data_IF_474706690022
#
_entry.id   IF_474706690022
#
_cell.length_a   1.000
_cell.length_b   1.000
_cell.length_c   1.000
_cell.angle_alpha   90.00
_cell.angle_beta   90.00
_cell.angle_gamma   90.00
#
_symmetry.space_group_name_H-M   'P 1'
#
loop_
_entity.id
_entity.type
_entity.pdbx_description
1 polymer ?
#
# COMPACT_ATOMS: atom_id res chain seq x y z
N UNK A 1 -16.51 15.09 22.02
CA UNK A 1 -17.02 15.02 20.58
C UNK A 1 -16.68 14.15 20.06
N UNK A 2 -17.21 14.11 18.53
CA UNK A 2 -17.47 13.40 17.73
C UNK A 2 -16.40 13.53 16.76
N UNK A 3 -15.16 12.94 17.42
CA UNK A 3 -13.55 12.67 16.61
C UNK A 3 -13.95 11.50 15.90
N UNK A 4 -12.86 11.36 15.09
CA UNK A 4 -12.88 10.56 13.75
C UNK A 4 -11.90 9.25 14.40
N UNK A 5 -12.18 8.23 13.80
CA UNK A 5 -11.01 6.90 13.64
C UNK A 5 -10.77 7.06 12.34
N UNK A 6 -9.53 6.97 11.47
CA UNK A 6 -9.34 6.95 10.24
C UNK A 6 -8.24 5.70 10.07
N UNK A 7 -7.60 5.49 10.96
CA UNK A 7 -5.99 4.17 10.92
C UNK A 7 -7.28 3.19 11.28
N UNK A 8 -6.76 1.48 11.14
CA UNK A 8 -7.21 0.53 11.39
C UNK A 8 -6.73 0.28 12.75
N UNK A 9 -7.90 -0.88 13.31
CA UNK A 9 -7.57 -0.94 14.64
C UNK A 9 -6.89 -2.28 14.67
N UNK A 10 -5.75 -2.49 15.55
CA UNK A 10 -4.86 -3.23 15.99
C UNK A 10 -5.26 -4.23 16.94
N UNK A 11 -4.98 -5.46 17.15
CA UNK A 11 -5.36 -6.11 18.14
C UNK A 11 -4.65 -7.44 18.49
N UNK A 12 -4.09 -6.73 19.82
CA UNK A 12 -2.81 -7.26 20.53
C UNK A 12 -3.58 -8.66 22.14
N UNK A 13 -3.58 -9.48 21.92
CA UNK A 13 -4.43 -10.36 23.01
C UNK A 13 -5.69 -9.98 23.03
N UNK A 14 -6.24 -9.54 24.30
CA UNK A 14 -7.31 -9.31 24.66
C UNK A 14 -7.45 -7.78 24.56
N UNK A 15 -6.97 -7.32 23.82
CA UNK A 15 -6.83 -5.49 23.69
C UNK A 15 -6.96 -5.16 21.94
N UNK A 16 -7.73 -4.41 21.88
CA UNK A 16 -7.43 -3.07 20.80
C UNK A 16 -7.30 -2.10 20.26
N UNK A 17 -6.27 -1.76 19.82
CA UNK A 17 -6.19 -0.21 20.44
C UNK A 17 -6.59 0.33 18.37
N UNK A 18 -6.61 1.70 18.71
CA UNK A 18 -6.46 2.63 17.82
C UNK A 18 -6.47 4.14 17.88
N UNK A 19 -5.67 4.89 16.53
CA UNK A 19 -5.26 6.66 16.71
C UNK A 19 -6.74 7.18 16.64
N UNK A 20 -6.78 7.87 16.61
CA UNK A 20 -8.32 8.71 16.80
C UNK A 20 -7.26 10.42 16.42
N UNK A 21 -8.17 11.18 15.53
CA UNK A 21 -8.14 12.83 14.61
C UNK A 21 -7.70 13.77 15.99
N UNK A 22 -8.07 13.22 17.67
CA UNK A 22 -7.55 14.00 18.11
C UNK A 22 -6.27 14.15 19.02
N UNK A 23 -5.56 13.59 18.64
CA UNK A 23 -4.26 13.11 18.88
C UNK A 23 -3.90 11.97 20.38
N UNK A 24 -4.90 11.19 20.51
CA UNK A 24 -5.07 10.24 20.91
C UNK A 24 -5.00 9.06 20.35
N UNK A 25 -3.89 7.70 21.45
CA UNK A 25 -4.38 6.29 21.29
C UNK A 25 -5.25 5.98 22.46
N UNK A 26 -6.12 5.04 21.73
CA UNK A 26 -7.09 4.37 22.62
C UNK A 26 -6.95 2.78 22.71
N UNK A 27 -7.17 2.23 24.02
CA UNK A 27 -6.91 0.54 24.15
C UNK A 27 -8.36 -0.09 24.44
N UNK A 28 -8.69 -0.82 23.96
CA UNK A 28 -10.45 -1.46 24.69
C UNK A 28 -10.05 -2.48 25.13
N UNK A 29 -10.74 -3.53 25.92
CA UNK A 29 -10.60 -4.93 26.18
C UNK A 29 -12.07 -5.24 25.40
N UNK A 30 -11.09 -6.69 24.79
CA UNK A 30 -12.10 -7.32 23.19
C UNK A 30 -13.81 -7.88 24.38
N UNK A 31 -13.71 -8.48 25.18
CA UNK A 31 -14.36 -8.73 26.08
C UNK A 31 -15.56 -8.39 26.10
N UNK A 32 -15.42 -6.71 27.09
CA UNK A 32 -16.42 -6.39 27.54
C UNK A 32 -16.14 -4.51 26.65
N UNK A 33 -15.37 -3.88 26.05
CA UNK A 33 -15.36 -3.21 25.58
C UNK A 33 -15.07 -1.62 26.31
N UNK A 34 -14.73 -2.01 27.39
CA UNK A 34 -14.11 -1.22 28.68
C UNK A 34 -12.39 -0.41 28.08
N UNK A 35 -12.76 0.78 28.32
CA UNK A 35 -11.35 1.33 28.22
C UNK A 35 -10.20 1.00 28.85
N UNK A 36 -9.42 0.29 28.23
CA UNK A 36 -8.37 0.26 29.10
C UNK A 36 -6.85 0.83 29.13
N UNK A 37 -6.69 1.61 27.97
CA UNK A 37 -5.49 2.60 27.70
C UNK A 37 -5.86 3.45 27.21
N UNK A 38 -5.06 4.54 27.07
CA UNK A 38 -5.37 5.95 26.22
C UNK A 38 -3.58 6.97 26.95
N UNK A 39 -3.95 7.33 25.69
CA UNK A 39 -2.23 8.12 25.49
C UNK A 39 -2.42 9.17 25.04
N UNK A 40 -2.10 10.60 25.23
CA UNK A 40 -2.29 11.19 24.83
C UNK A 40 -0.74 12.18 24.56
N UNK A 41 -1.22 12.09 22.56
CA UNK A 41 0.35 13.14 21.94
C UNK A 41 -0.18 13.92 21.47
N UNK A 42 -0.48 15.00 21.68
CA UNK A 42 -1.06 15.84 21.81
C UNK A 42 -1.92 16.21 20.85
N UNK A 43 -2.43 17.31 19.71
CA UNK A 43 -3.55 17.31 19.18
C UNK A 43 -3.50 17.18 17.60
N UNK A 44 -2.42 17.05 17.25
CA UNK A 44 -2.38 16.55 15.63
C UNK A 44 -2.74 14.96 15.98
N UNK A 45 -3.37 14.57 13.94
CA UNK A 45 -4.63 13.72 13.62
C UNK A 45 -3.28 12.01 13.96
N UNK A 46 -3.89 11.37 14.82
CA UNK A 46 -3.26 10.19 14.48
C UNK A 46 -4.18 8.39 13.71
N UNK A 47 -3.50 8.96 11.94
CA UNK A 47 -4.20 8.32 11.07
C UNK A 47 -3.36 7.04 10.77
N UNK A 48 -2.60 7.08 11.28
CA UNK A 48 -1.64 5.34 11.12
C UNK A 48 -2.35 4.79 11.94
N UNK A 49 -2.13 3.61 11.38
CA UNK A 49 -2.61 2.54 12.12
C UNK A 49 -1.69 1.57 13.49
N UNK A 50 -2.18 1.67 14.61
CA UNK A 50 -0.69 1.29 15.28
C UNK A 50 -0.23 -0.03 15.49
N UNK A 51 0.75 -0.33 15.81
CA UNK A 51 1.05 -1.97 16.13
C UNK A 51 1.73 -1.78 17.50
N UNK A 52 1.69 -3.65 17.97
CA UNK A 52 2.42 -3.66 19.32
C UNK A 52 3.34 -4.22 18.98
N UNK A 53 4.43 -4.27 19.78
CA UNK A 53 5.83 -5.83 19.30
C UNK A 53 6.43 -5.09 20.69
N UNK A 54 6.23 -6.43 21.76
CA UNK A 54 7.19 -6.84 22.93
C UNK A 54 6.99 -5.77 23.77
N UNK A 55 5.15 -5.49 24.10
CA UNK A 55 4.91 -4.83 25.26
C UNK A 55 4.59 -3.18 24.83
N UNK A 56 5.47 -3.16 23.56
CA UNK A 56 5.05 -1.37 23.13
C UNK A 56 4.38 -1.01 22.17
N UNK A 57 3.88 -0.27 22.00
CA UNK A 57 3.01 0.53 20.80
C UNK A 57 3.55 1.06 19.74
N UNK A 58 3.65 1.14 18.97
CA UNK A 58 4.46 2.05 17.38
C UNK A 58 3.42 2.82 17.09
N UNK A 59 3.39 4.26 16.38
CA UNK A 59 2.44 4.79 15.77
C UNK A 59 3.19 6.46 15.13
N UNK A 60 2.58 6.65 14.25
CA UNK A 60 2.85 7.94 13.06
C UNK A 60 1.94 8.96 13.66
N UNK A 61 2.10 9.97 13.61
CA UNK A 61 1.47 11.25 13.65
C UNK A 61 1.62 12.21 12.23
N UNK A 62 0.42 13.08 12.12
CA UNK A 62 0.63 13.80 11.26
C UNK A 62 1.41 15.55 11.63
N UNK A 63 1.80 15.24 12.91
CA UNK A 63 2.99 16.30 13.18
C UNK A 63 4.42 15.92 12.48
N UNK A 64 4.30 14.87 12.09
CA UNK A 64 5.85 14.38 11.60
C UNK A 64 6.47 13.23 12.54
N UNK A 65 5.60 12.97 13.97
CA UNK A 65 7.02 12.27 15.01
C UNK A 65 6.31 10.63 14.14
N UNK A 66 7.12 10.22 14.65
CA UNK A 66 6.96 8.41 15.39
C UNK A 66 6.99 8.38 16.90
N UNK A 67 6.29 7.86 17.60
CA UNK A 67 5.99 7.32 18.79
C UNK A 67 6.31 6.13 18.95
N UNK A 68 6.85 5.70 20.40
CA UNK A 68 7.37 4.74 21.21
C UNK A 68 6.59 4.98 22.29
N UNK A 69 5.32 3.84 22.39
CA UNK A 69 4.70 3.98 23.69
C UNK A 69 4.91 2.72 24.68
N UNK A 70 4.91 2.93 25.86
CA UNK A 70 4.76 1.53 26.97
C UNK A 70 3.44 1.36 27.28
N UNK A 71 2.75 0.55 26.68
CA UNK A 71 2.08 0.22 27.45
C UNK A 71 1.31 -0.72 28.86
N UNK A 72 2.51 -0.30 29.65
CA UNK A 72 1.88 -0.73 31.25
C UNK A 72 1.74 0.49 31.96
N UNK A 73 2.27 1.70 31.18
CA UNK A 73 2.60 2.79 32.06
C UNK A 73 2.18 4.37 31.28
N UNK A 74 1.53 4.20 29.98
CA UNK A 74 1.37 4.95 29.03
C UNK A 74 2.07 6.14 28.63
N UNK A 75 3.73 6.29 28.87
CA UNK A 75 4.80 6.88 28.95
C UNK A 75 5.21 7.08 27.25
N UNK A 76 5.76 7.78 26.63
CA UNK A 76 6.40 7.64 25.87
C UNK A 76 7.85 7.28 25.90
N UNK A 77 8.54 6.06 25.44
CA UNK A 77 9.51 5.67 25.82
C UNK A 77 10.75 6.29 24.53
N UNK A 78 10.06 6.16 23.80
CA UNK A 78 11.11 7.49 22.40
C UNK A 78 9.90 7.83 21.26
N UNK A 79 10.47 9.16 20.96
CA UNK A 79 10.05 9.50 19.51
C UNK A 79 10.99 10.04 18.35
N UNK A 80 11.04 10.31 17.23
CA UNK A 80 11.81 10.27 15.92
C UNK A 80 10.78 11.31 15.45
N UNK A 81 11.25 12.73 14.86
CA UNK A 81 11.08 13.32 13.96
C UNK A 81 11.13 13.21 12.61
N UNK A 82 10.11 12.66 11.77
CA UNK A 82 11.05 13.03 10.55
C UNK A 82 10.35 14.74 10.08
N UNK A 83 11.06 15.25 8.62
CA UNK A 83 10.55 16.08 7.91
C UNK A 83 9.47 16.36 7.70
N UNK A 84 7.99 15.83 7.98
CA UNK A 84 6.60 16.29 7.62
C UNK A 84 5.65 14.76 8.42
N UNK A 85 4.59 14.91 7.68
CA UNK A 85 3.25 13.96 8.48
C UNK A 85 3.48 12.67 8.19
N UNK A 86 3.38 11.90 9.09
CA UNK A 86 3.05 10.06 9.29
C UNK A 86 2.32 10.00 8.99
N UNK A 87 1.21 9.41 7.75
CA UNK A 87 0.05 9.14 7.48
C UNK A 87 0.41 7.64 7.33
N UNK A 88 1.77 6.81 6.66
CA UNK A 88 1.87 5.64 7.23
C UNK A 88 2.09 4.84 8.31
N UNK A 89 1.33 3.44 8.37
CA UNK A 89 0.66 2.43 9.39
C UNK A 89 2.78 1.76 9.44
N UNK A 90 3.45 1.67 10.59
CA UNK A 90 4.77 0.99 10.83
C UNK A 90 4.40 -0.46 10.52
N UNK A 91 5.60 -1.28 10.16
CA UNK A 91 5.81 -2.59 10.30
C UNK A 91 6.90 -2.62 10.81
N UNK A 92 7.18 -4.04 11.72
CA UNK A 92 8.00 -4.58 12.77
C UNK A 92 8.74 -5.55 11.91
N UNK A 93 10.46 -5.57 11.73
CA UNK A 93 11.16 -6.32 11.27
C UNK A 93 12.47 -7.11 11.87
N UNK A 94 12.96 -7.80 12.34
CA UNK A 94 14.57 -7.69 12.88
C UNK A 94 14.92 -6.47 13.23
N UNK A 95 13.90 -6.33 14.56
CA UNK A 95 14.27 -4.90 15.76
C UNK A 95 14.39 -3.44 15.39
N UNK A 96 13.51 -3.68 13.86
CA UNK A 96 13.40 -1.97 13.30
C UNK A 96 12.06 -1.87 13.09
N UNK A 97 11.49 -0.60 13.82
CA UNK A 97 10.02 -0.33 12.72
C UNK A 97 10.35 0.46 11.32
N UNK A 98 9.36 -0.02 10.33
CA UNK A 98 9.91 0.88 8.93
C UNK A 98 8.57 1.32 9.03
N UNK A 99 8.59 2.47 8.42
CA UNK A 99 7.61 3.36 8.45
C UNK A 99 8.01 4.46 6.83
N UNK A 100 7.20 5.25 6.53
CA UNK A 100 6.84 6.26 5.75
C UNK A 100 6.57 7.42 5.77
N UNK A 101 7.15 8.72 5.61
CA UNK A 101 6.51 9.64 5.88
C UNK A 101 6.05 10.83 4.40
N UNK A 102 5.78 11.78 4.60
CA UNK A 102 5.24 12.73 3.71
C UNK A 102 6.76 13.81 3.03
N UNK A 103 7.34 13.65 4.10
CA UNK A 103 8.96 13.91 3.84
C UNK A 103 9.91 13.56 2.74
N UNK A 104 9.07 12.73 2.11
CA UNK A 104 9.83 11.80 0.85
C UNK A 104 10.06 10.48 1.19
N UNK A 105 10.31 10.19 2.53
CA UNK A 105 11.41 8.70 3.16
C UNK A 105 10.61 7.71 3.70
N UNK A 106 11.40 6.58 3.26
CA UNK A 106 11.02 5.38 4.24
C UNK A 106 12.10 5.47 5.36
N UNK A 107 11.48 5.17 6.63
CA UNK A 107 12.51 5.17 7.27
C UNK A 107 12.63 3.61 8.43
N UNK A 108 13.91 3.37 8.68
CA UNK A 108 14.02 2.46 10.01
C UNK A 108 14.58 2.26 10.76
N UNK A 109 13.98 2.50 11.89
CA UNK A 109 14.02 3.00 13.43
C UNK A 109 14.54 1.95 14.05
N UNK A 110 15.26 2.15 15.16
CA UNK A 110 15.51 0.78 16.41
C UNK A 110 14.33 0.51 16.78
N UNK A 111 13.91 -0.56 17.00
CA UNK A 111 12.62 -0.88 17.83
C UNK A 111 12.33 -0.21 19.11
N UNK A 112 14.06 -0.46 19.94
CA UNK A 112 14.24 -0.29 21.75
C UNK A 112 14.54 0.94 22.14
N UNK A 113 15.04 2.03 20.92
CA UNK A 113 15.83 3.35 21.11
C UNK A 113 15.15 4.54 20.13
N UNK A 114 14.67 4.22 19.11
CA UNK A 114 14.27 4.81 17.90
C UNK A 114 15.42 5.41 16.97
N UNK A 115 16.85 4.84 17.46
CA UNK A 115 17.98 5.64 16.83
C UNK A 115 17.41 4.87 15.12
N UNK A 116 18.17 6.14 14.45
CA UNK A 116 17.99 5.71 12.86
C UNK A 116 18.79 4.71 12.41
N UNK A 117 18.15 3.41 12.00
CA UNK A 117 18.98 2.72 11.34
C UNK A 117 19.77 2.53 9.73
N UNK A 118 18.56 2.98 8.90
CA UNK A 118 18.41 3.67 7.88
C UNK A 118 17.33 4.30 7.44
N UNK A 119 17.48 5.32 6.29
CA UNK A 119 16.50 5.74 5.41
C UNK A 119 16.97 5.97 3.99
N UNK A 120 15.49 5.96 3.13
CA UNK A 120 15.79 6.02 1.88
C UNK A 120 14.08 7.01 1.18
N UNK A 121 15.33 7.92 0.59
CA UNK A 121 14.33 8.98 -0.30
C UNK A 121 13.68 8.31 -1.66
N UNK A 122 12.53 8.52 -1.99
CA UNK A 122 11.82 7.74 -2.66
C UNK A 122 11.25 9.52 -3.38
N UNK A 123 11.52 9.64 -3.48
CA UNK A 123 11.53 11.62 -4.36
C UNK A 123 9.92 12.02 -4.07
N UNK A 124 9.33 11.51 -3.38
CA UNK A 124 8.02 12.03 -3.15
C UNK A 124 6.88 10.92 -1.97
N UNK A 125 6.04 12.07 -1.42
CA UNK A 125 5.68 11.42 -0.43
C UNK A 125 5.08 9.78 -0.13
N UNK A 126 5.44 9.32 0.85
CA UNK A 126 5.21 8.05 1.29
C UNK A 126 3.94 7.47 2.27
N UNK A 127 3.02 7.73 2.07
CA UNK A 127 1.49 7.32 2.23
C UNK A 127 1.22 5.84 2.56
N UNK A 128 2.09 4.90 1.52
CA UNK A 128 1.64 3.84 1.44
C UNK A 128 2.70 3.28 2.74
N UNK A 129 2.01 2.13 3.51
CA UNK A 129 2.55 1.31 4.56
C UNK A 129 3.63 0.38 4.03
N UNK A 130 4.48 0.05 4.57
CA UNK A 130 5.36 -0.95 3.78
C UNK A 130 5.20 -2.29 4.39
N UNK A 131 5.38 -3.11 3.22
CA UNK A 131 4.93 -5.24 3.30
C UNK A 131 6.48 -5.26 3.32
N UNK A 132 6.40 -6.26 4.22
CA UNK A 132 8.01 -7.18 4.58
C UNK A 132 8.27 -8.25 4.21
N UNK A 133 8.76 -8.86 3.63
CA UNK A 133 9.41 -10.48 3.21
C UNK A 133 10.02 -10.13 4.29
N UNK A 134 10.76 -11.10 5.79
CA UNK A 134 11.61 -11.38 6.29
C UNK A 134 12.53 -12.19 5.72
N UNK A 135 11.82 -13.04 5.04
CA UNK A 135 12.17 -14.46 4.93
C UNK A 135 13.45 -14.15 3.64
N UNK A 136 13.44 -13.16 2.70
CA UNK A 136 14.19 -12.65 1.58
C UNK A 136 14.95 -11.00 1.68
N UNK A 137 14.87 -10.68 3.14
CA UNK A 137 14.82 -9.50 3.75
C UNK A 137 14.65 -7.94 2.20
N UNK A 138 13.36 -8.09 2.54
CA UNK A 138 13.02 -6.81 1.53
C UNK A 138 11.69 -6.07 1.99
N UNK A 139 11.83 -5.15 1.98
CA UNK A 139 11.13 -4.05 2.11
C UNK A 139 10.51 -3.81 0.87
N UNK A 140 8.50 -3.39 0.63
CA UNK A 140 7.97 -3.05 -0.37
C UNK A 140 7.43 -1.92 0.11
N UNK A 141 7.43 -0.49 -1.03
CA UNK A 141 6.57 0.83 -0.24
C UNK A 141 6.43 0.89 -1.74
N UNK A 142 4.99 1.65 -1.45
CA UNK A 142 4.80 2.56 -3.05
C UNK A 142 4.79 3.94 -2.18
N UNK A 143 5.05 4.76 -3.38
CA UNK A 143 5.12 6.61 -3.21
C UNK A 143 4.44 7.58 -3.99
N UNK A 144 4.07 8.46 -3.62
CA UNK A 144 3.35 9.40 -4.53
C UNK A 144 4.12 9.29 -5.75
N UNK A 145 5.35 9.45 -6.14
CA UNK A 145 6.03 9.44 -7.16
C UNK A 145 5.08 8.14 -8.28
N UNK A 146 4.26 7.74 -8.08
CA UNK A 146 3.81 6.21 -8.72
C UNK A 146 4.82 5.31 -8.96
N UNK A 147 5.54 5.10 -7.95
CA UNK A 147 6.57 3.51 -8.01
C UNK A 147 6.16 2.86 -6.70
N UNK A 148 6.43 1.74 -6.66
CA UNK A 148 6.23 0.49 -5.99
C UNK A 148 7.93 0.08 -6.04
N UNK A 149 8.31 0.75 -5.00
CA UNK A 149 10.00 -0.04 -4.59
C UNK A 149 10.60 -0.93 -3.65
N UNK A 150 11.20 -2.31 -3.78
CA UNK A 150 11.56 -2.79 -3.41
C UNK A 150 13.57 -2.51 -2.93
N UNK A 151 13.48 -2.67 -1.06
CA UNK A 151 14.59 -2.29 -0.92
C UNK A 151 14.86 -3.68 0.07
N UNK A 152 16.15 -3.53 0.16
CA UNK A 152 16.58 -4.45 1.39
C UNK A 152 16.39 -3.93 3.14
N UNK A 153 16.00 -4.86 3.60
CA UNK A 153 15.48 -4.49 4.93
C UNK A 153 16.54 -4.26 6.02
N UNK A 154 17.69 -5.04 5.77
CA UNK A 154 18.64 -4.99 6.62
C UNK A 154 19.65 -3.53 6.12
N UNK A 155 19.86 -2.67 5.36
CA UNK A 155 20.21 -1.98 5.01
C UNK A 155 19.94 -0.86 4.66
N UNK A 156 18.49 -0.63 3.53
CA UNK A 156 17.83 0.12 3.00
C UNK A 156 18.26 0.15 1.31
N UNK A 157 19.01 -0.82 1.15
CA UNK A 157 19.84 -0.90 -0.50
C UNK A 157 18.48 -1.12 -1.47
N UNK A 158 18.91 -0.48 -2.75
CA UNK A 158 17.89 -0.15 -3.70
C UNK A 158 17.61 -1.74 -4.31
N UNK A 159 16.54 -2.27 -4.68
CA UNK A 159 16.62 -3.37 -5.73
C UNK A 159 16.28 -3.42 -6.39
N UNK A 160 14.83 -3.18 -6.78
CA UNK A 160 14.45 -2.87 -7.75
C UNK A 160 13.07 -1.70 -7.74
N UNK A 161 12.67 -1.11 -8.82
CA UNK A 161 11.31 -0.20 -8.94
C UNK A 161 10.59 -0.49 -9.74
N UNK A 162 9.45 -0.26 -9.59
CA UNK A 162 8.33 -0.42 -11.04
C UNK A 162 7.32 0.86 -10.84
N UNK A 163 7.43 1.21 -12.02
CA UNK A 163 6.48 2.52 -12.35
C UNK A 163 5.17 2.54 -12.35
N UNK A 164 4.48 3.17 -11.90
CA UNK A 164 3.14 2.90 -12.67
C UNK A 164 2.29 4.57 -13.33
N UNK A 165 1.40 4.84 -13.46
CA UNK A 165 1.21 5.70 -14.50
C UNK A 165 0.39 6.96 -13.00
N UNK A 166 0.61 7.07 -11.88
CA UNK A 166 -0.04 7.76 -10.64
C UNK A 166 0.55 7.17 -9.53
N UNK A 167 -0.08 7.54 -8.33
CA UNK A 167 0.45 7.23 -6.93
C UNK A 167 0.18 6.41 -6.45
N UNK A 168 1.00 5.28 -5.76
CA UNK A 168 0.88 4.08 -5.25
C UNK A 168 0.93 3.86 -3.61
N UNK A 169 -0.30 4.11 -2.70
CA UNK A 169 -0.72 4.87 -1.82
C UNK A 169 -1.41 3.73 -1.29
N UNK A 170 -1.50 2.15 -1.83
CA UNK A 170 -2.14 1.18 -1.06
C UNK A 170 -0.54 0.79 -0.43
N UNK A 171 -1.06 -0.28 0.60
CA UNK A 171 0.13 -0.94 1.35
C UNK A 171 -0.13 -2.48 0.53
N UNK A 172 0.40 -2.82 0.34
CA UNK A 172 1.40 -3.59 -0.86
C UNK A 172 1.00 -5.46 0.03
N UNK A 173 0.42 -6.36 -0.66
CA UNK A 173 0.19 -7.69 -0.21
C UNK A 173 0.98 -8.70 -0.87
N UNK A 174 1.55 -9.82 -0.25
CA UNK A 174 2.57 -10.74 -1.18
C UNK A 174 2.13 -12.25 -1.20
N UNK A 175 2.05 -12.53 -1.68
CA UNK A 175 1.88 -14.50 -1.83
C UNK A 175 2.96 -15.15 -2.63
N UNK A 176 3.65 -15.94 -2.00
CA UNK A 176 4.53 -17.11 -2.77
C UNK A 176 5.63 -15.86 -3.40
N UNK A 177 5.27 -16.05 -5.11
CA UNK A 177 6.56 -15.11 -5.90
C UNK A 177 5.89 -13.71 -5.98
N UNK A 178 4.40 -13.37 -5.89
CA UNK A 178 3.79 -12.51 -6.25
C UNK A 178 3.89 -11.38 -5.03
N UNK A 179 3.86 -10.06 -5.98
CA UNK A 179 3.43 -9.03 -5.18
C UNK A 179 2.33 -8.14 -5.61
N UNK A 180 1.14 -7.86 -4.79
CA UNK A 180 -0.29 -7.33 -5.28
C UNK A 180 -0.28 -5.67 -4.80
N UNK A 181 -0.53 -4.95 -5.71
CA UNK A 181 -1.10 -3.53 -5.07
C UNK A 181 -1.82 -3.10 -5.55
N UNK A 182 -2.33 -1.61 -5.49
CA UNK A 182 -2.96 -0.74 -6.49
C UNK A 182 -2.62 0.68 -6.25
N UNK A 183 -3.20 1.22 -7.50
CA UNK A 183 -2.40 2.40 -7.92
C UNK A 183 -3.64 3.37 -7.68
N UNK A 184 -3.51 4.94 -8.31
CA UNK A 184 -4.35 5.68 -8.23
C UNK A 184 -4.67 5.99 -9.56
N UNK A 185 -3.60 5.21 -10.64
CA UNK A 185 -4.03 5.09 -12.35
C UNK A 185 -5.30 4.26 -12.20
N UNK A 186 -5.79 3.89 -11.50
CA UNK A 186 -7.15 2.89 -11.65
C UNK A 186 -6.66 1.41 -12.07
N UNK A 187 -5.14 1.03 -11.63
CA UNK A 187 -4.96 -0.38 -11.98
C UNK A 187 -4.58 -1.41 -10.59
N UNK A 188 -5.26 -2.64 -10.85
CA UNK A 188 -4.57 -3.59 -9.70
C UNK A 188 -3.11 -4.00 -10.32
N UNK A 189 -1.76 -3.89 -9.96
CA UNK A 189 -0.64 -4.41 -10.26
C UNK A 189 -0.33 -6.28 -9.58
N UNK A 190 -0.31 -6.86 -10.14
CA UNK A 190 0.58 -8.12 -9.63
C UNK A 190 1.85 -7.95 -10.60
N UNK A 191 2.62 -7.85 -9.74
CA UNK A 191 4.41 -8.14 -10.21
C UNK A 191 5.15 -10.00 -9.11
N UNK A 192 6.33 -9.97 -10.21
CA UNK A 192 7.20 -11.14 -9.11
C UNK A 192 7.94 -10.31 -8.55
N UNK A 193 7.74 -10.57 -7.09
CA UNK A 193 8.21 -9.84 -5.83
C UNK A 193 10.12 -9.69 -5.78
N UNK A 194 10.49 -10.65 -6.78
CA UNK A 194 11.71 -10.68 -6.63
C UNK A 194 12.77 -9.60 -7.73
N UNK A 195 11.90 -9.82 -8.62
CA UNK A 195 12.32 -8.74 -9.79
C UNK A 195 11.65 -7.56 -10.17
N UNK A 196 10.79 -7.06 -9.66
CA UNK A 196 9.59 -6.21 -10.31
C UNK A 196 8.68 -6.54 -11.38
N UNK A 197 9.24 -7.09 -12.09
CA UNK A 197 8.56 -7.81 -13.58
C UNK A 197 7.16 -7.86 -13.45
N UNK A 198 5.92 -7.88 -14.45
CA UNK A 198 5.13 -7.27 -14.22
C UNK A 198 4.50 -8.76 -14.58
N UNK A 199 3.92 -9.59 -13.69
CA UNK A 199 2.94 -10.96 -14.01
C UNK A 199 1.11 -10.62 -14.69
N UNK A 200 1.10 -9.78 -14.61
CA UNK A 200 -0.65 -9.35 -15.05
C UNK A 200 -0.80 -7.65 -14.20
N UNK A 201 -2.10 -7.42 -15.02
CA UNK A 201 -2.16 -6.41 -14.51
C UNK A 201 -4.41 -6.40 -14.58
N UNK A 202 -4.85 -5.31 -13.83
CA UNK A 202 -6.30 -5.75 -14.07
C UNK A 202 -6.72 -4.31 -13.46
N UNK A 203 -7.33 -3.32 -14.75
CA UNK A 203 -7.89 -1.99 -14.55
C UNK A 203 -9.30 -2.58 -15.27
N UNK A 204 -10.35 -2.04 -13.86
CA UNK A 204 -11.55 -2.22 -14.39
C UNK A 204 -12.38 -1.31 -14.93
N UNK A 205 -11.82 -0.52 -15.61
CA UNK A 205 -11.96 1.15 -15.86
C UNK A 205 -12.64 1.39 -17.53
N UNK A 206 -13.24 1.56 -17.79
CA UNK A 206 -13.21 2.40 -18.98
C UNK A 206 -12.33 3.42 -19.69
N UNK A 207 -12.11 3.54 -20.99
CA UNK A 207 -11.18 5.00 -21.28
C UNK A 207 -11.46 6.45 -20.93
N UNK A 208 -12.72 6.34 -20.57
CA UNK A 208 -13.32 7.46 -20.00
C UNK A 208 -14.04 7.56 -18.39
N UNK A 209 -14.02 6.64 -17.99
CA UNK A 209 -14.37 6.19 -16.27
C UNK A 209 -12.94 5.13 -15.75
N UNK A 210 -11.73 6.05 -14.85
CA UNK A 210 -11.27 4.88 -14.49
C UNK A 210 -11.09 5.76 -12.83
N UNK A 211 -11.29 4.66 -12.12
CA UNK A 211 -11.29 5.05 -10.43
C UNK A 211 -9.86 4.78 -9.93
N UNK A 212 -9.48 5.55 -9.02
CA UNK A 212 -8.22 5.21 -8.11
C UNK A 212 -8.53 3.82 -7.32
N UNK A 213 -7.30 3.05 -7.33
CA UNK A 213 -7.44 1.92 -5.98
C UNK A 213 -6.19 2.03 -5.20
N UNK A 214 -6.69 2.91 -4.26
CA UNK A 214 -6.04 3.56 -3.18
C UNK A 214 -6.22 2.10 -1.78
N UNK A 215 -6.95 1.65 -2.06
CA UNK A 215 -7.40 0.20 -1.23
C UNK A 215 -5.90 -0.62 -1.31
N UNK A 216 -5.54 -1.24 -0.01
CA UNK A 216 -4.70 -2.04 0.41
C UNK A 216 -5.40 -3.25 -0.10
N UNK A 217 -4.52 -4.08 -0.98
CA UNK A 217 -5.70 -5.76 -1.71
C UNK A 217 -5.13 -6.36 -0.68
N UNK A 218 -5.91 -7.48 -0.32
CA UNK A 218 -6.15 -8.36 -0.09
C UNK A 218 -6.56 -10.08 -0.45
N UNK A 219 -5.19 -10.92 -0.03
CA UNK A 219 -4.87 -12.44 -0.31
C UNK A 219 -5.51 -13.06 0.24
N UNK A 220 -6.52 -13.83 -0.51
CA UNK A 220 -7.15 -14.94 0.66
C UNK A 220 -7.02 -16.70 -0.73
N UNK A 221 -6.18 -17.46 0.09
CA UNK A 221 -6.26 -18.69 -1.03
C UNK A 221 -5.42 -18.05 -2.31
N UNK A 222 -6.10 -18.32 -3.82
CA UNK A 222 -5.74 -18.03 -4.86
C UNK A 222 -6.44 -16.91 -5.01
N UNK A 223 -7.18 -16.13 -4.11
CA UNK A 223 -8.23 -14.76 -4.67
C UNK A 223 -7.52 -13.55 -4.07
N UNK A 224 -7.37 -12.66 -5.35
CA UNK A 224 -6.79 -10.99 -4.46
C UNK A 224 -8.07 -10.09 -4.46
N UNK A 225 -8.50 -9.90 -3.78
CA UNK A 225 -9.42 -8.72 -3.67
C UNK A 225 -8.87 -7.25 -3.52
N UNK A 226 -9.05 -6.14 -4.19
CA UNK A 226 -9.10 -4.92 -3.96
C UNK A 226 -10.21 -4.17 -4.39
N UNK A 227 -10.73 -2.88 -3.55
CA UNK A 227 -11.75 -2.24 -4.17
C UNK A 227 -11.42 -0.45 -4.71
N UNK A 228 -12.50 0.29 -5.52
CA UNK A 228 -11.65 1.41 -5.97
C UNK A 228 -12.20 2.27 -5.16
N UNK A 229 -12.37 3.73 -5.43
CA UNK A 229 -13.12 4.95 -4.86
C UNK A 229 -14.42 4.89 -5.14
N UNK A 230 -14.71 4.40 -6.22
CA UNK A 230 -16.21 4.06 -6.86
C UNK A 230 -17.32 2.99 -6.17
N UNK A 231 -16.08 2.67 -5.22
CA UNK A 231 -17.23 1.57 -4.11
C UNK A 231 -17.42 0.50 -4.93
N UNK A 232 -16.34 0.17 -5.55
CA UNK A 232 -16.23 -0.92 -6.40
C UNK A 232 -15.76 -2.50 -5.62
N UNK A 233 -16.01 -3.65 -5.37
CA UNK A 233 -14.82 -4.60 -5.15
C UNK A 233 -14.49 -5.42 -6.50
N UNK A 234 -13.40 -5.95 -5.88
CA UNK A 234 -12.90 -6.42 -7.18
C UNK A 234 -12.39 -7.85 -6.55
N UNK A 235 -12.58 -9.16 -7.29
CA UNK A 235 -11.75 -10.33 -6.96
C UNK A 235 -11.12 -11.32 -8.06
N UNK A 236 -9.87 -11.30 -8.31
CA UNK A 236 -9.15 -12.02 -9.08
C UNK A 236 -8.75 -13.60 -8.93
N UNK A 237 -9.08 -14.33 -9.35
CA UNK A 237 -8.08 -15.82 -9.29
C UNK A 237 -6.53 -15.09 -9.69
N UNK A 238 -5.63 -15.41 -8.54
CA UNK A 238 -3.97 -15.26 -9.27
C UNK A 238 -3.21 -16.83 -9.07
N UNK A 239 -4.20 -18.06 -9.17
CA UNK A 239 -3.42 -18.82 -9.78
C UNK A 239 -2.98 -19.38 -11.01
N UNK A 240 -0.98 -19.17 -11.14
CA UNK A 240 -0.89 -19.40 -12.63
C UNK A 240 -0.94 -20.37 -12.83
N UNK A 241 -2.09 -21.41 -12.47
CA UNK A 241 -2.15 -22.78 -13.29
C UNK A 241 -3.49 -22.51 -14.21
N UNK A 242 -4.16 -21.65 -13.83
CA UNK A 242 -5.65 -21.53 -14.44
C UNK A 242 -5.63 -20.39 -15.25
N UNK A 243 -4.81 -19.66 -15.30
CA UNK A 243 -4.52 -18.46 -16.53
C UNK A 243 -4.69 -18.55 -17.99
N UNK A 244 -6.11 -18.39 -18.50
CA UNK A 244 -6.33 -19.01 -19.86
C UNK A 244 -5.17 -18.49 -21.06
N UNK A 245 -4.30 -19.18 -22.07
CA UNK A 245 -3.90 -18.61 -22.69
C UNK A 245 -4.61 -17.77 -23.83
N UNK A 246 -6.00 -17.86 -23.30
CA UNK A 246 -6.91 -17.16 -24.44
C UNK A 246 -7.48 -15.52 -24.32
N UNK A 247 -6.98 -14.65 -23.34
CA UNK A 247 -7.53 -13.69 -23.25
C UNK A 247 -6.30 -12.63 -23.60
N UNK A 248 -5.14 -13.03 -24.02
CA UNK A 248 -4.63 -12.72 -24.95
C UNK A 248 -4.88 -12.76 -26.43
N UNK A 249 -5.26 -13.51 -26.98
CA UNK A 249 -6.02 -14.38 -27.90
C UNK A 249 -7.59 -13.45 -28.56
N UNK A 250 -8.26 -12.85 -27.65
CA UNK A 250 -9.29 -12.07 -27.76
C UNK A 250 -9.05 -10.53 -28.16
N UNK A 251 -8.34 -9.80 -27.66
CA UNK A 251 -7.82 -8.62 -27.98
C UNK A 251 -6.83 -8.83 -29.00
N UNK A 252 -6.29 -9.50 -29.72
CA UNK A 252 -5.48 -9.32 -30.41
C UNK A 252 -6.49 -9.93 -31.91
N UNK A 253 -7.13 -11.17 -31.34
CA UNK A 253 -8.23 -10.77 -32.66
C UNK A 253 -9.00 -9.42 -33.08
N UNK A 254 -10.11 -9.24 -32.01
CA UNK A 254 -10.38 -7.74 -31.69
C UNK A 254 -10.17 -6.84 -32.56
N UNK A 255 -8.51 -6.25 -32.33
CA UNK A 255 -7.26 -5.46 -32.97
C UNK A 255 -7.30 -5.73 -34.07
N UNK A 256 -7.17 -6.90 -34.43
CA UNK A 256 -7.21 -7.10 -36.00
C UNK A 256 -8.38 -7.08 -36.61
N UNK A 257 -9.34 -7.47 -36.16
CA UNK A 257 -10.70 -7.35 -37.08
C UNK A 257 -11.33 -5.73 -37.22
N UNK A 258 -10.61 -4.81 -36.05
CA UNK A 258 -11.06 -3.62 -36.38
C UNK A 258 -9.63 -2.75 -37.28
N UNK A 259 -8.81 -3.37 -37.19
CA UNK A 259 -7.75 -3.18 -38.35
C UNK A 259 -8.25 -3.13 -39.57
N UNK A 260 -9.14 -4.53 -39.77
CA UNK A 260 -9.40 -5.67 -41.17
C UNK A 260 -10.77 -4.44 -41.45
N UNK A 261 -11.66 -4.00 -40.75
CA UNK A 261 -12.53 -3.19 -40.92
C UNK A 261 -12.31 -2.00 -41.21
N UNK A 262 -11.52 -0.94 -40.91
CA UNK A 262 -10.64 0.28 -41.24
C UNK A 262 -10.37 0.23 -42.48
N UNK A 263 -9.20 -1.18 -42.86
CA UNK A 263 -8.70 -1.54 -44.14
C UNK A 263 -9.79 -1.87 -45.29
N UNK A 264 -10.86 -2.59 -45.03
CA UNK A 264 -11.91 -2.22 -46.05
C UNK A 264 -12.66 -1.58 -46.30
N UNK A 265 -12.86 -0.39 -45.44
CA UNK A 265 -13.60 1.05 -45.23
C UNK A 265 -12.66 1.79 -46.50
N UNK A 266 -11.51 1.89 -46.11
CA UNK A 266 -10.89 2.91 -46.93
C UNK A 266 -10.51 2.13 -48.16
N UNK A 267 -10.20 0.90 -48.53
CA UNK A 267 -10.31 0.69 -49.82
C UNK A 267 -11.96 0.97 -50.39
N UNK A 268 -12.69 0.64 -50.23
CA UNK A 268 -13.94 0.76 -50.73
C UNK A 268 -13.97 2.33 -51.06
N UNK A 269 -13.77 3.24 -50.30
CA UNK A 269 -13.77 4.82 -50.04
C UNK A 269 -12.67 5.11 -51.34
N UNK A 270 -11.59 5.15 -51.65
CA UNK A 270 -10.48 4.81 -52.64
C UNK A 270 -11.18 4.57 -53.68
N UNK A 271 -11.66 3.17 -54.10
CA UNK A 271 -12.47 2.94 -55.06
C UNK A 271 -13.38 3.68 -55.77
N UNK A 272 -14.16 4.01 -54.75
CA UNK A 272 -15.78 5.04 -55.14
C UNK A 272 -15.02 6.37 -55.76
N UNK A 273 -13.94 6.83 -54.77
CA UNK A 273 -13.23 7.95 -55.56
C UNK A 273 -12.90 8.01 -57.10
N UNK A 274 -11.89 6.97 -56.96
CA UNK A 274 -11.31 6.81 -59.06
C UNK A 274 -12.38 6.08 -60.07
N UNK A 275 -13.57 6.41 -59.75
CA UNK A 275 -14.71 6.10 -60.21
C UNK A 275 -15.76 7.13 -60.71
N UNK A 276 -15.26 8.55 -60.44
CA UNK A 276 -15.85 9.82 -60.71
C UNK A 276 -14.74 10.28 -61.67
#
# INVERSE_FOLDING_TARGET
SDESIQGAAYVDNDSVYVGCDNGHIYGFDIADGNKTFEADLGNDEIVSSPIVVNGSLYVGSTNGNVYCINLNNTNITWQYATGDAVYSSPAYADGKIIIGSDDDSLYALNETNGDLCWDYDLNNKVKSSPCIDEYNNNVYIGSDEGNLTCLDLRDGTFKWSHATGAPVQSTPAIKEELIAFGSNDGTGYVLNKYTGEEEFTYNPGTILFNSEITSSPVINGNSLFFADHSGHVYSLNIDKSEVPACEYLYYTLAVLVVILVVVVVVVKTIKKHNRR
#
